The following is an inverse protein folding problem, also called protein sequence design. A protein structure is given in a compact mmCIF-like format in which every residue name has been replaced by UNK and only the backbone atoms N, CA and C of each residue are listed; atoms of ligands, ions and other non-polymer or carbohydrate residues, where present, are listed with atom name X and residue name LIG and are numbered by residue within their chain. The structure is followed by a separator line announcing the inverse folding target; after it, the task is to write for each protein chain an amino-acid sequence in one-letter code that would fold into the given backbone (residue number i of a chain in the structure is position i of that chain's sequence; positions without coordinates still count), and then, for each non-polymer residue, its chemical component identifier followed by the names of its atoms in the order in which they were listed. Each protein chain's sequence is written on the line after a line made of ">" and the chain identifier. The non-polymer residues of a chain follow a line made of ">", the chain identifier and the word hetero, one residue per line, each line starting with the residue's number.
data_IF_337215407980
#
_entry.id   IF_337215407980
#
_cell.length_a   1.000
_cell.length_b   1.000
_cell.length_c   1.000
_cell.angle_alpha   90.00
_cell.angle_beta   90.00
_cell.angle_gamma   90.00
#
_symmetry.space_group_name_H-M   'P 1'
#
loop_
_entity.id
_entity.type
_entity.pdbx_description
1 polymer ?
#
# COMPACT_ATOMS: atom_id res chain seq x y z
N UNK A 1 17.13 -11.68 5.20
CA UNK A 1 16.51 -11.63 3.83
C UNK A 1 17.35 -10.54 2.96
N UNK A 2 18.52 -10.75 2.13
CA UNK A 2 18.94 -9.86 1.44
C UNK A 2 18.02 -9.20 0.08
N UNK A 3 17.69 -7.85 0.68
CA UNK A 3 17.07 -6.98 -0.28
C UNK A 3 17.61 -7.15 -2.01
N UNK A 4 17.36 -7.94 -2.69
CA UNK A 4 17.82 -8.13 -4.15
C UNK A 4 17.31 -6.73 -5.03
N UNK A 5 18.33 -5.89 -4.85
CA UNK A 5 18.37 -4.32 -5.30
C UNK A 5 17.88 -4.62 -7.00
N UNK A 6 17.08 -3.68 -6.79
CA UNK A 6 16.97 -3.99 -8.49
C UNK A 6 17.95 -2.77 -9.07
N UNK A 7 18.91 -2.93 -9.59
CA UNK A 7 19.71 -2.67 -10.52
C UNK A 7 19.57 -2.71 -12.13
N UNK A 8 19.60 -2.53 -12.72
CA UNK A 8 19.35 -2.14 -13.79
C UNK A 8 20.00 -3.94 -14.42
N UNK A 9 19.34 -4.63 -14.99
CA UNK A 9 19.88 -5.78 -15.33
C UNK A 9 20.69 -5.69 -16.81
N UNK A 10 21.92 -6.69 -16.93
CA UNK A 10 22.85 -6.53 -18.38
C UNK A 10 21.59 -6.56 -19.36
N UNK A 11 21.77 -5.77 -20.41
CA UNK A 11 20.95 -5.75 -21.30
C UNK A 11 19.90 -4.49 -21.65
N UNK A 12 19.48 -4.10 -20.11
CA UNK A 12 18.31 -3.65 -20.13
C UNK A 12 18.78 -1.73 -20.94
N UNK A 13 17.62 -2.05 -21.84
CA UNK A 13 17.46 -0.65 -22.68
C UNK A 13 16.75 0.37 -22.31
N UNK A 14 16.17 0.61 -21.19
CA UNK A 14 15.59 1.74 -20.39
C UNK A 14 16.27 2.88 -20.30
N UNK A 15 17.50 2.61 -19.95
CA UNK A 15 18.76 4.07 -20.22
C UNK A 15 18.46 4.94 -21.35
N UNK A 16 18.35 3.92 -22.30
CA UNK A 16 18.57 4.80 -24.19
C UNK A 16 17.68 4.63 -24.28
N UNK A 17 16.33 3.90 -24.34
CA UNK A 17 15.08 4.07 -25.03
C UNK A 17 14.45 3.62 -23.71
N UNK A 18 13.88 4.80 -23.32
CA UNK A 18 12.75 4.69 -21.77
C UNK A 18 11.58 4.03 -22.48
N UNK A 19 11.15 4.28 -23.43
CA UNK A 19 9.52 4.24 -24.11
C UNK A 19 9.61 2.71 -24.75
N UNK A 20 10.65 2.30 -25.32
CA UNK A 20 10.75 0.60 -25.88
C UNK A 20 10.50 -0.19 -24.69
N UNK A 21 9.83 -1.48 -25.13
CA UNK A 21 9.85 -2.55 -24.90
C UNK A 21 11.29 -2.90 -24.51
N UNK A 22 11.05 -3.06 -23.18
CA UNK A 22 12.52 -4.35 -22.72
C UNK A 22 12.25 -5.61 -22.36
N UNK A 23 12.63 -6.90 -23.48
CA UNK A 23 12.64 -7.77 -22.82
C UNK A 23 13.62 -8.68 -21.45
N UNK A 24 14.14 -7.90 -21.02
CA UNK A 24 14.73 -8.15 -19.96
C UNK A 24 14.45 -7.80 -18.52
N UNK A 25 13.92 -5.97 -18.34
CA UNK A 25 12.65 -5.92 -17.41
C UNK A 25 11.67 -5.56 -17.28
N UNK A 26 10.79 -6.83 -16.53
CA UNK A 26 9.71 -7.08 -16.42
C UNK A 26 9.20 -5.23 -16.53
N UNK A 27 7.94 -5.46 -16.76
CA UNK A 27 6.90 -4.33 -16.98
C UNK A 27 6.61 -3.95 -15.67
N UNK A 28 7.61 -2.69 -15.63
CA UNK A 28 6.23 -2.19 -14.18
C UNK A 28 5.35 -2.05 -13.63
N UNK A 29 4.49 -2.54 -14.66
CA UNK A 29 2.75 -2.98 -14.59
C UNK A 29 2.26 -3.16 -15.97
N UNK A 30 2.50 -5.18 -15.28
CA UNK A 30 2.05 -6.07 -16.10
C UNK A 30 0.54 -4.95 -17.02
N UNK A 31 0.44 -4.70 -18.53
CA UNK A 31 -0.08 -4.52 -19.22
C UNK A 31 -1.15 -6.12 -18.83
N UNK A 32 -2.52 -5.46 -18.04
CA UNK A 32 -3.59 -6.61 -18.27
C UNK A 32 -4.39 -6.42 -19.52
N UNK A 33 -4.57 -7.16 -20.38
CA UNK A 33 -4.78 -7.56 -21.30
C UNK A 33 -6.36 -6.60 -21.40
N UNK A 34 -6.56 -5.85 -21.89
CA UNK A 34 -7.69 -4.88 -21.99
C UNK A 34 -9.00 -5.67 -22.28
N UNK A 35 -9.50 -6.96 -21.99
CA UNK A 35 -10.77 -7.58 -22.21
C UNK A 35 -11.53 -6.04 -21.50
N UNK A 36 -12.38 -5.24 -22.48
CA UNK A 36 -12.92 -4.26 -22.21
C UNK A 36 -14.32 -4.56 -21.59
N UNK A 37 -14.52 -4.96 -20.11
CA UNK A 37 -16.12 -5.04 -19.17
C UNK A 37 -15.95 -3.70 -19.53
N UNK A 38 -17.26 -2.96 -20.06
CA UNK A 38 -18.12 -2.01 -19.36
C UNK A 38 -18.31 -2.10 -18.07
N UNK A 39 -17.61 -1.93 -17.44
CA UNK A 39 -17.97 -1.67 -15.69
C UNK A 39 -19.06 -0.88 -15.64
N UNK A 40 -20.36 -1.11 -15.16
CA UNK A 40 -21.42 -0.36 -14.53
C UNK A 40 -21.10 0.11 -13.13
N UNK A 41 -20.02 1.76 -13.24
CA UNK A 41 -19.96 2.59 -12.38
C UNK A 41 -21.13 3.06 -11.41
N UNK A 42 -22.17 2.93 -11.64
CA UNK A 42 -23.55 2.92 -11.12
C UNK A 42 -23.42 1.59 -9.81
N UNK A 43 -23.10 0.57 -10.08
CA UNK A 43 -23.40 -0.70 -9.22
C UNK A 43 -22.16 -0.13 -8.36
N UNK A 44 -21.89 0.40 -7.28
CA UNK A 44 -21.18 0.70 -6.44
C UNK A 44 -20.72 -0.72 -5.22
N UNK A 45 -20.07 -1.45 -4.98
CA UNK A 45 -20.18 -3.02 -4.31
C UNK A 45 -20.14 -2.13 -2.74
N UNK A 46 -21.01 -3.39 -2.01
CA UNK A 46 -21.42 -3.24 -0.34
C UNK A 46 -20.32 -3.08 0.32
N UNK A 47 -20.22 -2.61 1.43
CA UNK A 47 -18.93 -3.01 2.61
C UNK A 47 -19.07 -4.41 3.05
N UNK A 48 -19.96 -5.25 2.46
CA UNK A 48 -19.53 -6.73 2.46
C UNK A 48 -18.87 -7.09 1.47
N UNK A 49 -19.77 -6.91 0.14
CA UNK A 49 -18.69 -7.42 -0.99
C UNK A 49 -17.29 -6.77 -0.78
N UNK A 50 -17.20 -5.77 -0.51
CA UNK A 50 -15.51 -5.10 -0.40
C UNK A 50 -14.47 -6.10 0.55
N UNK A 51 -15.23 -6.48 1.51
CA UNK A 51 -15.09 -7.15 2.88
C UNK A 51 -14.62 -8.93 2.23
N UNK A 52 -15.49 -9.11 1.47
CA UNK A 52 -15.70 -10.51 0.86
C UNK A 52 -14.59 -10.60 -0.48
N UNK A 53 -14.04 -9.83 -1.40
CA UNK A 53 -13.35 -9.50 -1.71
C UNK A 53 -12.09 -9.89 -1.11
N UNK A 54 -11.93 -9.13 -0.13
CA UNK A 54 -10.63 -8.68 0.79
C UNK A 54 -10.24 -10.06 1.24
N UNK A 55 -10.64 -10.88 2.21
CA UNK A 55 -10.68 -11.82 2.70
C UNK A 55 -10.65 -13.04 1.72
N UNK A 56 -11.29 -13.29 0.53
CA UNK A 56 -11.18 -13.90 -0.64
C UNK A 56 -9.22 -13.70 -0.91
N UNK A 57 -8.93 -12.70 -1.43
CA UNK A 57 -7.59 -12.18 -1.64
C UNK A 57 -6.20 -12.64 -0.60
N UNK A 58 -6.62 -12.46 1.00
CA UNK A 58 -5.49 -12.49 1.88
C UNK A 58 -6.10 -14.53 1.48
N UNK A 59 -7.17 -14.84 1.66
CA UNK A 59 -6.80 -16.37 2.29
C UNK A 59 -6.02 -17.02 1.03
N UNK A 60 -6.36 -16.50 -0.01
CA UNK A 60 -5.20 -17.33 -1.32
C UNK A 60 -4.12 -17.09 -1.24
N UNK A 61 -3.59 -16.25 -0.69
CA UNK A 61 -2.05 -15.96 0.03
C UNK A 61 -1.70 -16.18 0.86
N UNK A 62 -2.56 -17.61 1.65
CA UNK A 62 -2.53 -18.08 2.82
C UNK A 62 -2.40 -17.32 4.00
N UNK A 63 -2.61 -16.30 4.11
CA UNK A 63 -3.65 -15.76 5.88
C UNK A 63 -4.59 -16.27 6.21
N UNK A 64 -4.34 -16.18 7.81
CA UNK A 64 -5.66 -17.04 8.30
C UNK A 64 -6.54 -14.96 8.43
N UNK A 65 -7.67 -15.09 7.63
CA UNK A 65 -8.39 -14.10 7.48
C UNK A 65 -9.95 -14.54 9.17
N UNK A 66 -9.54 -15.00 9.89
CA UNK A 66 -10.63 -15.31 11.12
C UNK A 66 -11.09 -14.01 11.99
N UNK A 67 -9.82 -13.21 11.98
CA UNK A 67 -9.81 -12.02 13.06
C UNK A 67 -9.80 -11.13 11.52
N UNK A 68 -10.54 -10.91 10.27
CA UNK A 68 -9.83 -9.79 9.65
C UNK A 68 -11.68 -9.14 9.72
N UNK A 69 -11.28 -7.39 10.05
CA UNK A 69 -12.41 -6.68 9.33
C UNK A 69 -11.51 -5.44 8.74
N UNK A 70 -12.67 -4.58 8.47
CA UNK A 70 -12.19 -3.10 7.89
C UNK A 70 -11.47 -2.50 8.44
N UNK A 71 -11.84 -2.67 10.07
CA UNK A 71 -10.90 -2.04 10.95
C UNK A 71 -9.95 -1.98 11.41
N UNK A 72 -9.74 -3.91 11.37
CA UNK A 72 -8.05 -4.20 11.40
C UNK A 72 -7.58 -3.57 9.87
N UNK A 73 -7.77 -3.57 8.71
CA UNK A 73 -7.57 -3.45 7.62
C UNK A 73 -6.69 -1.84 7.65
N UNK A 74 -7.76 -1.07 8.03
CA UNK A 74 -7.25 -0.14 8.48
C UNK A 74 -6.38 0.69 8.70
N UNK A 75 -6.56 -0.49 10.45
CA UNK A 75 -5.19 0.00 11.42
C UNK A 75 -4.12 -0.47 10.90
N UNK A 76 -3.43 -1.75 10.41
CA UNK A 76 -2.58 -2.43 9.52
C UNK A 76 -2.00 -0.89 8.46
N UNK A 77 -2.92 -0.44 7.82
CA UNK A 77 -2.65 0.45 6.91
C UNK A 77 -2.11 1.64 7.56
N UNK A 78 -2.37 2.11 8.21
CA UNK A 78 -2.26 3.17 8.73
C UNK A 78 -0.87 2.81 9.99
N UNK A 79 -0.58 1.95 10.17
CA UNK A 79 0.46 1.20 11.42
C UNK A 79 1.46 1.45 9.95
N UNK A 80 1.64 0.81 9.21
CA UNK A 80 2.57 0.04 8.50
C UNK A 80 2.44 1.89 7.49
N UNK A 81 1.93 2.83 6.92
CA UNK A 81 2.49 3.68 6.65
C UNK A 81 3.36 4.85 7.91
N UNK A 82 3.18 4.74 8.72
CA UNK A 82 4.13 5.27 10.00
C UNK A 82 5.65 4.86 9.86
N UNK A 83 5.58 3.23 9.87
CA UNK A 83 6.83 2.42 9.92
C UNK A 83 7.44 3.00 8.80
N UNK A 84 6.83 3.26 7.33
CA UNK A 84 7.27 3.17 6.17
C UNK A 84 8.34 5.31 6.02
N UNK A 85 7.68 5.66 7.71
CA UNK A 85 8.28 7.02 7.59
C UNK A 85 6.99 7.88 6.89
N UNK A 86 5.86 8.17 6.85
CA UNK A 86 4.64 8.83 6.06
C UNK A 86 4.48 9.59 7.49
N UNK A 87 4.65 11.15 7.14
CA UNK A 87 4.53 12.08 8.30
C UNK A 87 2.93 11.78 9.27
N UNK A 88 2.90 11.74 10.32
CA UNK A 88 1.46 11.80 10.81
C UNK A 88 0.87 12.54 10.68
N UNK A 89 0.49 14.04 10.23
CA UNK A 89 0.10 14.91 9.41
C UNK A 89 -0.42 14.17 7.88
N UNK A 90 0.18 13.92 7.51
CA UNK A 90 -0.19 13.64 6.10
C UNK A 90 -0.98 12.00 6.68
N UNK A 91 -1.03 11.60 7.17
CA UNK A 91 -1.62 10.48 7.94
C UNK A 91 -2.80 10.89 7.85
N UNK A 92 -3.55 11.37 9.13
CA UNK A 92 -4.64 12.72 9.41
C UNK A 92 -5.33 13.02 8.41
N UNK A 93 -4.50 13.80 7.60
CA UNK A 93 -5.62 14.63 6.39
C UNK A 93 -5.93 13.34 5.44
N UNK A 94 -5.10 11.74 5.12
CA UNK A 94 -5.86 11.07 4.20
C UNK A 94 -6.54 10.07 5.09
N UNK A 95 -6.49 10.04 6.37
CA UNK A 95 -7.41 9.39 7.01
C UNK A 95 -8.87 9.69 7.96
N UNK A 96 -8.91 11.03 7.34
CA UNK A 96 -10.28 11.62 7.75
C UNK A 96 -9.92 12.02 9.17
N UNK A 97 -9.65 11.32 9.97
CA UNK A 97 -8.97 11.69 11.41
C UNK A 97 -8.16 12.84 11.56
N UNK A 98 -9.30 14.29 11.97
CA UNK A 98 -8.48 15.42 12.84
C UNK A 98 -7.57 14.42 13.24
N UNK A 99 -6.29 15.48 14.16
CA UNK A 99 -5.61 15.21 14.94
C UNK A 99 -6.63 14.84 16.43
N UNK A 100 -6.75 13.66 16.45
CA UNK A 100 -8.19 12.98 17.54
C UNK A 100 -7.42 12.24 18.46
N UNK A 101 -7.68 12.04 19.49
CA UNK A 101 -7.36 10.56 20.18
C UNK A 101 -8.10 9.53 19.53
N UNK A 102 -8.89 9.60 19.05
CA UNK A 102 -8.91 8.26 18.62
C UNK A 102 -8.81 7.58 17.37
N UNK A 103 -7.67 8.48 16.85
CA UNK A 103 -6.67 8.58 15.65
C UNK A 103 -5.52 7.67 15.99
N UNK A 104 -4.67 7.78 16.80
CA UNK A 104 -4.13 7.44 17.75
C UNK A 104 -4.24 5.92 18.09
N UNK A 105 -5.53 5.43 18.30
CA UNK A 105 -5.88 3.89 18.56
C UNK A 105 -5.51 3.43 17.60
N UNK A 106 -5.59 3.46 16.34
CA UNK A 106 -5.24 2.78 15.30
C UNK A 106 -3.77 2.21 15.03
N UNK A 107 -3.04 3.08 15.38
CA UNK A 107 -1.44 2.89 15.64
C UNK A 107 -1.04 1.75 16.33
N UNK A 108 0.24 0.75 15.95
CA UNK A 108 0.73 0.04 16.68
C UNK A 108 1.84 -0.14 15.86
N UNK A 109 2.88 0.55 16.60
CA UNK A 109 4.34 0.28 15.99
C UNK A 109 5.53 -0.38 16.97
N UNK A 110 5.63 -1.13 15.98
CA UNK A 110 7.30 -2.07 16.51
C UNK A 110 8.04 -0.98 16.74
N UNK A 111 8.25 0.35 16.54
CA UNK A 111 9.01 1.18 17.24
C UNK A 111 8.82 2.61 17.52
N UNK A 112 8.26 3.10 18.44
CA UNK A 112 7.70 4.17 18.54
C UNK A 112 9.06 5.36 18.62
N UNK A 113 10.07 5.38 17.78
CA UNK A 113 10.85 6.65 17.38
C UNK A 113 10.65 6.64 15.86
N UNK A 114 10.05 5.87 15.31
CA UNK A 114 9.67 6.07 13.78
C UNK A 114 8.74 7.36 13.69
N UNK A 115 8.08 7.45 14.95
CA UNK A 115 6.93 9.01 14.90
C UNK A 115 7.62 10.01 15.06
N UNK A 116 9.12 9.84 15.68
CA UNK A 116 9.68 11.14 16.17
C UNK A 116 10.82 11.39 14.27
N UNK A 117 10.68 10.81 13.57
CA UNK A 117 12.06 10.34 12.90
C UNK A 117 11.93 11.52 11.86
N UNK A 118 10.24 11.71 11.51
CA UNK A 118 9.86 13.11 10.63
C UNK A 118 10.27 14.28 11.06
N UNK A 119 10.14 14.48 12.27
CA UNK A 119 10.49 15.79 12.97
C UNK A 119 11.88 16.32 12.68
N UNK A 120 12.75 15.14 13.00
CA UNK A 120 14.05 14.86 13.36
C UNK A 120 14.98 15.47 11.50
N UNK A 121 14.15 14.66 10.83
CA UNK A 121 14.44 14.92 9.17
C UNK A 121 14.29 16.41 9.03
N UNK A 122 13.25 17.11 9.33
CA UNK A 122 13.09 18.64 9.11
C UNK A 122 13.29 19.69 10.16
N UNK A 123 14.09 18.95 10.88
CA UNK A 123 15.07 20.17 11.84
C UNK A 123 14.05 20.64 12.64
N UNK A 124 13.06 20.18 13.53
CA UNK A 124 11.66 20.13 14.45
C UNK A 124 12.04 19.78 15.73
#
# INVERSE_FOLDING_TARGET
>A
MKAVGNGPREGCTKRVEPQSPCLFCPPLFPRTLARSRTFDLSRQPTSDEVSAMAVRGLSHVGYDTSLFSGISARRGGISTAIEAGVPEAILWMQSGHAQDVAARRYIQLRSPVLLYKTWEAFGL
#
